data_IF_620046393034
#
_entry.id   IF_620046393034
#
_cell.length_a   1.000
_cell.length_b   1.000
_cell.length_c   1.000
_cell.angle_alpha   90.00
_cell.angle_beta   90.00
_cell.angle_gamma   90.00
#
_symmetry.space_group_name_H-M   'P 1'
#
loop_
_entity.id
_entity.type
_entity.pdbx_description
1 polymer ?
#
# COMPACT_ATOMS: atom_id res chain seq x y z
N UNK A 1 -30.63 -22.12 -8.94
CA UNK A 1 -30.12 -22.57 -8.19
C UNK A 1 -28.62 -21.17 -8.32
N UNK A 2 -28.74 -20.30 -6.72
CA UNK A 2 -27.66 -19.55 -6.99
C UNK A 2 -26.57 -20.33 -6.03
N UNK A 3 -25.40 -19.86 -6.41
CA UNK A 3 -23.83 -20.11 -5.56
C UNK A 3 -22.92 -21.29 -5.16
N UNK A 4 -22.11 -21.80 -5.68
CA UNK A 4 -20.71 -21.71 -5.47
C UNK A 4 -19.58 -21.47 -6.41
N UNK A 5 -19.49 -20.51 -6.51
CA UNK A 5 -18.49 -19.86 -6.86
C UNK A 5 -17.27 -19.34 -5.48
N UNK A 6 -16.42 -20.55 -4.79
CA UNK A 6 -15.96 -21.18 -4.03
C UNK A 6 -14.04 -20.28 -4.50
N UNK A 7 -13.94 -19.12 -4.07
CA UNK A 7 -12.35 -18.79 -5.03
C UNK A 7 -11.52 -19.93 -5.47
N UNK A 8 -11.13 -19.95 -6.29
CA UNK A 8 -10.27 -21.54 -7.07
C UNK A 8 -8.62 -20.61 -6.37
N UNK A 9 -7.96 -21.70 -5.73
CA UNK A 9 -6.69 -20.80 -5.02
C UNK A 9 -5.40 -21.05 -5.62
N UNK A 10 -6.07 -21.64 -6.99
CA UNK A 10 -4.92 -21.58 -8.27
C UNK A 10 -4.77 -20.14 -9.26
N UNK A 11 -5.85 -19.46 -8.84
CA UNK A 11 -6.51 -18.28 -9.81
C UNK A 11 -5.14 -17.36 -8.57
N UNK A 12 -5.41 -17.13 -7.37
CA UNK A 12 -5.29 -16.27 -6.77
C UNK A 12 -4.13 -16.07 -6.43
N UNK A 13 -3.37 -17.50 -6.69
CA UNK A 13 -1.68 -17.52 -6.95
C UNK A 13 -1.00 -16.99 -7.70
N UNK A 14 -1.70 -17.18 -9.32
CA UNK A 14 -1.28 -16.35 -10.43
C UNK A 14 -1.52 -14.98 -10.18
N UNK A 15 -2.43 -14.14 -9.89
CA UNK A 15 -3.02 -12.93 -9.72
C UNK A 15 -1.67 -12.51 -8.73
N UNK A 16 -1.61 -12.47 -7.62
CA UNK A 16 -0.16 -12.48 -6.42
C UNK A 16 1.30 -12.65 -7.13
N UNK A 17 1.28 -13.25 -7.73
CA UNK A 17 2.56 -13.57 -8.73
C UNK A 17 2.35 -12.50 -10.01
N UNK A 18 1.48 -12.37 -10.53
CA UNK A 18 1.66 -11.55 -11.54
C UNK A 18 1.91 -10.07 -10.83
N UNK A 19 1.23 -9.82 -10.11
CA UNK A 19 1.46 -8.48 -9.10
C UNK A 19 2.85 -8.36 -8.38
N UNK A 20 3.28 -9.28 -7.86
CA UNK A 20 4.72 -9.20 -7.60
C UNK A 20 6.06 -8.90 -8.31
N UNK A 21 5.79 -9.44 -9.91
CA UNK A 21 6.66 -9.49 -11.15
C UNK A 21 6.67 -7.72 -11.32
N UNK A 22 5.42 -7.65 -11.54
CA UNK A 22 5.27 -6.25 -12.09
C UNK A 22 5.65 -4.92 -10.87
N UNK A 23 5.82 -5.32 -9.33
CA UNK A 23 5.86 -4.31 -8.62
C UNK A 23 7.27 -4.46 -8.28
N UNK A 24 7.93 -5.50 -8.00
CA UNK A 24 9.34 -5.84 -8.30
C UNK A 24 10.14 -4.97 -9.12
N UNK A 25 10.04 -4.77 -10.30
CA UNK A 25 10.49 -4.11 -11.44
C UNK A 25 10.50 -2.49 -10.99
N UNK A 26 9.39 -2.59 -10.53
CA UNK A 26 9.70 -1.02 -10.07
C UNK A 26 10.01 -0.51 -9.09
N UNK A 27 10.19 -1.34 -8.20
CA UNK A 27 10.85 -1.22 -6.97
C UNK A 27 12.49 -1.06 -7.34
N UNK A 28 12.72 -1.98 -8.34
CA UNK A 28 14.38 -2.04 -8.25
C UNK A 28 14.12 -0.41 -9.04
N UNK A 29 13.55 -0.25 -9.85
CA UNK A 29 13.99 1.34 -10.81
C UNK A 29 13.60 2.63 -9.95
N UNK A 30 12.99 2.38 -8.92
CA UNK A 30 12.77 3.11 -7.56
C UNK A 30 14.10 3.49 -6.84
N UNK A 31 14.90 2.32 -6.87
CA UNK A 31 15.92 2.64 -6.10
C UNK A 31 17.30 2.98 -7.33
N UNK A 32 17.28 3.16 -7.91
CA UNK A 32 17.47 3.62 -9.64
C UNK A 32 17.58 4.96 -9.07
N UNK A 33 16.11 5.03 -9.71
CA UNK A 33 15.95 6.78 -9.76
C UNK A 33 14.84 6.75 -8.56
N UNK A 34 15.06 7.68 -7.40
CA UNK A 34 14.27 7.82 -6.37
C UNK A 34 13.22 8.70 -6.80
N UNK A 35 12.31 8.86 -6.04
CA UNK A 35 11.53 10.36 -6.38
C UNK A 35 12.20 11.01 -5.33
N UNK A 36 12.25 12.53 -5.92
CA UNK A 36 13.25 13.67 -5.23
C UNK A 36 12.07 14.13 -4.74
N UNK A 37 12.01 14.80 -3.76
CA UNK A 37 11.55 16.07 -3.27
C UNK A 37 11.63 16.27 -1.76
N UNK A 38 10.53 16.87 -0.69
CA UNK A 38 10.54 16.60 0.70
C UNK A 38 9.80 15.35 0.77
N UNK A 39 9.58 15.39 1.97
CA UNK A 39 9.25 13.55 2.73
C UNK A 39 7.61 14.10 2.98
N UNK A 40 7.35 14.74 2.25
CA UNK A 40 5.54 14.43 2.48
C UNK A 40 4.77 14.20 2.02
N UNK A 41 3.21 14.20 2.20
CA UNK A 41 2.08 13.25 1.11
C UNK A 41 2.29 12.96 -0.44
N UNK A 42 2.51 13.83 -0.51
CA UNK A 42 2.73 13.67 -2.26
C UNK A 42 3.91 13.33 -3.00
N UNK A 43 5.25 13.39 -2.04
CA UNK A 43 6.41 12.23 -2.43
C UNK A 43 5.63 10.79 -1.64
N UNK A 44 4.95 10.58 -0.87
CA UNK A 44 4.55 8.77 -0.53
C UNK A 44 3.30 8.49 -1.52
N UNK A 45 2.53 9.80 -2.11
CA UNK A 45 1.69 8.89 -3.15
C UNK A 45 2.31 8.87 -4.46
N UNK A 46 3.24 9.51 -5.01
CA UNK A 46 4.58 9.51 -5.82
C UNK A 46 4.99 8.12 -5.89
N UNK A 47 5.67 7.70 -4.37
CA UNK A 47 6.45 6.22 -4.51
C UNK A 47 5.40 5.62 -4.68
N UNK A 48 4.48 5.10 -4.06
CA UNK A 48 2.94 4.81 -4.21
C UNK A 48 2.74 4.56 -5.85
N UNK A 49 2.40 5.58 -6.69
CA UNK A 49 2.14 5.43 -7.93
C UNK A 49 2.91 4.42 -8.67
N UNK A 50 4.37 5.29 -8.52
CA UNK A 50 5.29 4.12 -9.36
C UNK A 50 5.56 2.87 -9.58
N UNK A 51 5.45 2.66 -7.90
CA UNK A 51 5.57 0.96 -7.06
C UNK A 51 4.31 0.16 -8.06
N UNK A 52 3.36 0.74 -8.14
CA UNK A 52 1.90 -0.04 -8.80
C UNK A 52 1.60 0.73 -10.27
N UNK A 53 1.99 1.48 -10.95
CA UNK A 53 1.45 2.03 -12.13
C UNK A 53 1.46 1.15 -13.40
N UNK A 54 1.34 0.11 -12.91
CA UNK A 54 1.44 -1.28 -14.19
C UNK A 54 0.12 -2.35 -13.58
N UNK A 55 -0.33 -1.82 -12.50
CA UNK A 55 -1.41 -2.81 -12.70
C UNK A 55 -2.99 -2.64 -13.04
N UNK A 56 -3.07 -1.38 -13.24
CA UNK A 56 -4.74 -1.08 -13.86
C UNK A 56 -4.56 -1.70 -15.40
N UNK A 57 -3.16 -1.39 -15.80
CA UNK A 57 -2.86 -1.80 -16.92
C UNK A 57 -2.80 -3.50 -17.52
N UNK A 58 -2.89 -4.43 -16.09
CA UNK A 58 -2.42 -5.73 -16.33
C UNK A 58 -3.87 -6.88 -15.50
N UNK A 59 -5.05 -6.30 -15.64
CA UNK A 59 -6.40 -6.29 -15.30
C UNK A 59 -6.57 -5.93 -13.57
N UNK A 60 -5.91 -5.22 -12.94
CA UNK A 60 -6.43 -4.99 -11.56
C UNK A 60 -6.86 -3.60 -11.58
N UNK A 61 -8.02 -3.71 -12.12
CA UNK A 61 -9.17 -2.60 -12.37
C UNK A 61 -9.34 -1.75 -11.20
N UNK A 62 -9.58 -2.42 -10.38
CA UNK A 62 -9.83 -1.74 -8.57
C UNK A 62 -8.71 -0.79 -8.15
N UNK A 63 -7.42 -1.11 -8.64
CA UNK A 63 -6.01 -0.92 -8.09
C UNK A 63 -6.12 0.71 -8.56
N UNK A 64 -5.69 1.75 -7.35
CA UNK A 64 -5.42 3.27 -7.63
C UNK A 64 -4.60 3.46 -6.98
N UNK A 65 -3.37 3.35 -8.38
CA UNK A 65 -1.71 3.99 -7.96
C UNK A 65 -1.83 5.48 -7.00
N UNK A 66 -1.03 5.65 -6.22
CA UNK A 66 -0.78 6.82 -5.45
C UNK A 66 -2.34 7.46 -5.15
N UNK A 67 -3.41 6.68 -4.81
CA UNK A 67 -4.63 7.06 -4.18
C UNK A 67 -4.82 7.14 -2.94
N UNK A 68 -5.37 7.74 -1.91
CA UNK A 68 -5.58 7.47 -0.78
C UNK A 68 -7.42 6.63 -1.12
N UNK A 69 -6.88 5.29 -0.01
CA UNK A 69 -8.49 5.14 -0.09
C UNK A 69 -9.85 5.73 0.52
N UNK A 70 -10.54 5.50 -0.11
CA UNK A 70 -11.73 6.06 0.37
C UNK A 70 -11.63 5.61 2.11
N UNK A 71 -12.91 6.47 2.65
CA UNK A 71 -13.19 6.63 4.05
C UNK A 71 -13.64 5.63 4.44
N UNK A 72 -13.63 4.61 5.38
CA UNK A 72 -14.00 3.85 6.09
C UNK A 72 -15.64 4.11 6.62
N UNK A 73 -16.31 3.02 6.54
CA UNK A 73 -17.55 3.81 7.40
C UNK A 73 -17.43 4.10 8.38
N UNK A 74 -18.35 5.20 9.29
CA UNK A 74 -18.75 5.97 9.97
C UNK A 74 -18.24 4.93 11.26
N UNK A 75 -17.23 5.31 12.32
CA UNK A 75 -17.02 4.40 13.38
C UNK A 75 -16.21 3.10 13.40
N UNK A 76 -15.88 3.17 11.79
CA UNK A 76 -14.59 2.01 11.66
C UNK A 76 -13.13 2.67 11.33
N UNK A 77 -12.53 1.48 11.09
CA UNK A 77 -11.23 1.70 10.58
C UNK A 77 -11.20 1.03 9.25
N UNK A 78 -10.08 1.31 8.49
CA UNK A 78 -9.44 -0.16 7.86
C UNK A 78 -8.75 -0.91 8.69
N UNK A 79 -8.96 -2.41 8.75
CA UNK A 79 -8.33 -3.10 8.90
C UNK A 79 -7.33 -4.52 8.16
N UNK A 80 -6.31 -4.69 8.53
CA UNK A 80 -5.94 -6.04 7.71
C UNK A 80 -5.91 -7.57 8.71
N UNK A 81 -6.18 -8.42 8.19
CA UNK A 81 -6.01 -10.01 8.86
C UNK A 81 -4.43 -9.62 8.95
N UNK A 82 -3.65 -10.43 9.54
CA UNK A 82 -2.07 -10.94 9.86
C UNK A 82 -2.08 -12.34 10.72
N UNK A 83 -1.67 -13.27 9.55
CA UNK A 83 -1.69 -14.54 10.59
C UNK A 83 -0.30 -14.49 10.83
N UNK A 84 0.01 -14.48 12.30
CA UNK A 84 1.70 -14.65 12.99
C UNK A 84 1.90 -16.04 13.08
N UNK A 85 3.49 -16.53 12.65
CA UNK A 85 3.74 -17.73 12.45
C UNK A 85 3.41 -18.52 14.15
N UNK A 86 3.77 -17.54 14.89
CA UNK A 86 3.90 -18.21 16.88
C UNK A 86 2.66 -18.07 17.31
N UNK A 87 1.29 -17.91 17.06
CA UNK A 87 0.68 -17.71 18.09
C UNK A 87 -0.59 -17.99 16.57
N UNK A 88 -1.71 -19.11 17.11
CA UNK A 88 -3.18 -19.34 16.44
C UNK A 88 -4.10 -18.52 16.71
N UNK A 89 -3.97 -17.96 16.01
CA UNK A 89 -5.39 -17.33 15.71
C UNK A 89 -5.03 -16.18 14.59
N UNK A 90 -6.39 -15.34 14.05
CA UNK A 90 -6.80 -13.94 13.00
C UNK A 90 -6.39 -12.69 14.26
N UNK A 91 -5.05 -12.01 13.72
CA UNK A 91 -4.31 -10.60 13.76
C UNK A 91 -5.01 -9.42 13.44
N UNK A 92 -5.81 -8.64 13.60
CA UNK A 92 -6.50 -7.70 13.32
C UNK A 92 -5.89 -6.15 13.48
N UNK A 93 -5.11 -5.54 12.56
CA UNK A 93 -4.13 -4.58 12.58
C UNK A 93 -4.90 -3.25 11.82
N UNK A 94 -5.60 -2.21 12.93
CA UNK A 94 -6.29 -1.32 12.18
C UNK A 94 -4.92 0.04 12.10
N UNK A 95 -5.67 0.38 10.96
CA UNK A 95 -5.10 0.77 10.36
C UNK A 95 -5.58 2.66 10.58
N UNK A 96 -6.46 3.13 10.15
CA UNK A 96 -7.31 4.62 10.14
C UNK A 96 -8.30 4.31 9.30
N UNK A 97 -9.31 5.15 9.51
CA UNK A 97 -10.36 5.29 9.22
C UNK A 97 -10.42 6.07 7.84
N UNK A 98 -9.05 6.73 7.62
CA UNK A 98 -9.16 7.75 6.12
C UNK A 98 -10.01 8.49 5.86
N UNK A 99 -10.75 9.03 6.71
CA UNK A 99 -11.50 10.60 6.85
C UNK A 99 -10.45 11.71 6.97
N UNK A 100 -11.30 12.57 6.70
CA UNK A 100 -10.55 14.38 6.58
C UNK A 100 -9.58 14.58 7.56
N UNK A 101 -9.88 14.20 8.87
CA UNK A 101 -8.94 14.66 10.04
C UNK A 101 -7.56 14.04 10.00
N UNK A 102 -7.74 12.41 9.51
CA UNK A 102 -6.27 11.52 9.38
C UNK A 102 -5.53 12.07 8.28
N UNK A 103 -6.44 12.50 7.44
CA UNK A 103 -5.68 13.11 6.38
C UNK A 103 -4.29 14.14 7.22
N UNK A 104 -5.53 15.38 7.45
CA UNK A 104 -5.25 16.39 7.95
C UNK A 104 -3.55 15.88 9.06
N UNK A 105 -4.59 15.07 10.07
CA UNK A 105 -3.08 14.47 10.75
C UNK A 105 -2.18 14.06 10.23
N UNK A 106 -2.13 13.18 9.06
CA UNK A 106 -1.06 12.88 9.10
C UNK A 106 0.06 13.89 7.40
N UNK A 107 -0.73 14.85 7.17
CA UNK A 107 0.04 15.85 6.69
C UNK A 107 0.89 16.72 7.70
N UNK A 108 0.23 16.98 9.58
CA UNK A 108 1.16 17.66 9.81
C UNK A 108 2.17 17.04 11.40
N UNK A 109 2.32 15.70 10.49
CA UNK A 109 3.18 14.63 11.47
C UNK A 109 4.17 14.86 9.99
N UNK A 110 4.12 14.76 9.05
CA UNK A 110 5.08 14.79 8.20
C UNK A 110 6.14 16.13 7.94
N UNK A 111 4.90 17.38 8.24
CA UNK A 111 5.47 18.52 8.63
C UNK A 111 6.91 18.46 9.61
N UNK A 112 6.91 17.77 10.75
CA UNK A 112 8.30 17.28 11.42
C UNK A 112 8.72 16.31 11.38
N UNK A 113 8.66 15.61 10.14
CA UNK A 113 9.37 14.87 10.00
C UNK A 113 10.63 14.76 9.49
N UNK A 114 12.04 14.33 10.13
CA UNK A 114 12.93 14.79 9.93
C UNK A 114 13.60 13.00 9.61
N UNK A 115 13.70 12.43 8.28
CA UNK A 115 13.80 11.16 7.88
C UNK A 115 15.45 11.32 8.34
N UNK A 116 15.89 10.52 8.68
CA UNK A 116 17.30 10.22 8.89
C UNK A 116 18.31 9.36 7.70
N UNK A 117 18.45 10.17 6.38
CA UNK A 117 19.10 9.84 5.13
C UNK A 117 20.55 9.33 5.75
N UNK A 118 20.86 9.46 6.83
CA UNK A 118 22.49 8.66 7.32
C UNK A 118 22.61 7.16 7.22
N UNK A 119 21.54 6.44 7.92
CA UNK A 119 21.54 5.23 7.26
C UNK A 119 21.34 4.78 5.77
N UNK A 120 21.79 5.58 4.71
CA UNK A 120 21.20 4.88 3.41
C UNK A 120 22.24 5.15 2.35
N UNK A 121 23.54 6.28 3.09
CA UNK A 121 24.46 6.48 2.57
C UNK A 121 25.62 6.88 3.31
N UNK A 122 26.55 5.56 3.74
CA UNK A 122 27.06 5.97 4.56
C UNK A 122 28.13 6.66 4.15
N UNK A 123 28.74 7.11 4.96
CA UNK A 123 29.56 8.32 5.19
C UNK A 123 31.00 8.00 4.21
#
# INVERSE_FOLDING_TARGET
MLTNLINDPVVDNDREKLEGRLTTKRIVELELNPVRGKFDVAHLKEINRRIFQDLPGAGFDDVKPGEFRPPAPEGKDWVKNRGLATVAGSFYVAYSSMNANDHERLNKVLEGALPDWSALFGA
#
